data_IF_534476614140
#
_entry.id   IF_534476614140
#
_cell.length_a   1.000
_cell.length_b   1.000
_cell.length_c   1.000
_cell.angle_alpha   90.00
_cell.angle_beta   90.00
_cell.angle_gamma   90.00
#
_symmetry.space_group_name_H-M   'P 1'
#
loop_
_entity.id
_entity.type
_entity.pdbx_description
1 polymer ?
#
# COMPACT_ATOMS: atom_id res chain seq x y z
N UNK A 1 -40.68 -46.02 -27.91
CA UNK A 1 -40.05 -44.72 -27.95
C UNK A 1 -39.17 -44.38 -26.82
N UNK A 2 -37.35 -45.27 -26.73
CA UNK A 2 -36.89 -44.64 -25.72
C UNK A 2 -35.56 -44.42 -26.12
N UNK A 3 -35.32 -43.47 -26.07
CA UNK A 3 -33.90 -42.38 -26.14
C UNK A 3 -33.07 -43.01 -25.25
N UNK A 4 -31.84 -44.08 -25.33
CA UNK A 4 -30.85 -43.50 -24.19
C UNK A 4 -30.10 -42.56 -24.42
N UNK A 5 -29.78 -41.68 -23.49
CA UNK A 5 -28.99 -40.81 -22.80
C UNK A 5 -27.67 -41.13 -22.88
N UNK A 6 -26.52 -41.02 -24.15
CA UNK A 6 -25.24 -41.24 -24.20
C UNK A 6 -24.50 -40.23 -23.24
N UNK A 7 -24.67 -40.44 -21.79
CA UNK A 7 -23.82 -40.13 -20.65
C UNK A 7 -22.14 -39.70 -20.90
N UNK A 8 -21.90 -38.68 -21.20
CA UNK A 8 -20.36 -38.46 -21.94
C UNK A 8 -19.44 -38.27 -20.63
N UNK A 9 -19.45 -39.49 -20.86
CA UNK A 9 -17.71 -39.84 -19.78
C UNK A 9 -16.62 -38.63 -19.58
N UNK A 10 -16.20 -38.14 -21.01
CA UNK A 10 -15.37 -37.44 -21.39
C UNK A 10 -15.44 -36.28 -20.74
N UNK A 11 -16.84 -35.66 -21.11
CA UNK A 11 -16.96 -34.41 -20.23
C UNK A 11 -16.87 -33.96 -18.92
N UNK A 12 -17.25 -35.48 -18.26
CA UNK A 12 -17.52 -35.84 -16.67
C UNK A 12 -15.87 -35.67 -16.42
N UNK A 13 -15.43 -36.06 -16.68
CA UNK A 13 -13.91 -36.63 -16.45
C UNK A 13 -12.88 -35.29 -16.70
N UNK A 14 -13.42 -34.42 -17.80
CA UNK A 14 -13.04 -33.25 -17.82
C UNK A 14 -13.07 -31.80 -17.10
N UNK A 15 -14.59 -32.66 -15.81
CA UNK A 15 -15.15 -31.32 -15.17
C UNK A 15 -14.13 -31.54 -13.79
N UNK A 16 -14.35 -32.97 -13.54
CA UNK A 16 -13.40 -33.72 -12.43
C UNK A 16 -12.13 -32.92 -12.46
N UNK A 17 -11.41 -33.06 -13.61
CA UNK A 17 -10.05 -32.47 -13.35
C UNK A 17 -10.06 -30.89 -13.50
N UNK A 18 -10.88 -30.46 -13.88
CA UNK A 18 -10.80 -29.06 -13.91
C UNK A 18 -10.85 -28.54 -12.14
N UNK A 19 -11.97 -29.16 -11.65
CA UNK A 19 -12.54 -29.27 -10.21
C UNK A 19 -11.24 -29.35 -8.85
N UNK A 20 -10.20 -30.45 -9.05
CA UNK A 20 -9.26 -30.67 -8.84
C UNK A 20 -8.24 -30.35 -9.13
N UNK A 21 -8.16 -29.65 -10.16
CA UNK A 21 -7.11 -28.61 -10.82
C UNK A 21 -7.61 -26.92 -9.98
N UNK A 22 -8.70 -26.44 -9.75
CA UNK A 22 -8.76 -25.56 -9.02
C UNK A 22 -8.58 -25.63 -7.54
N UNK A 23 -9.08 -26.54 -6.80
CA UNK A 23 -9.14 -27.17 -5.35
C UNK A 23 -7.57 -27.08 -5.22
N UNK A 24 -6.46 -27.84 -5.94
CA UNK A 24 -5.04 -27.49 -5.49
C UNK A 24 -4.42 -26.22 -6.14
N UNK A 25 -4.95 -25.06 -7.06
CA UNK A 25 -4.68 -24.07 -6.97
C UNK A 25 -5.17 -23.54 -5.61
N UNK A 26 -6.14 -23.50 -5.28
CA UNK A 26 -6.68 -22.89 -4.06
C UNK A 26 -5.87 -22.81 -2.92
N UNK A 27 -5.43 -24.37 -2.68
CA UNK A 27 -4.49 -24.92 -1.25
C UNK A 27 -2.86 -24.52 -1.96
N UNK A 28 -2.60 -24.09 -3.46
CA UNK A 28 -1.13 -23.57 -3.28
C UNK A 28 -1.45 -22.04 -3.20
N UNK A 29 -2.34 -21.36 -2.60
CA UNK A 29 -2.42 -20.01 -2.72
C UNK A 29 -2.06 -19.85 -1.22
N UNK A 30 -1.30 -19.11 -1.28
CA UNK A 30 -0.65 -18.66 0.09
C UNK A 30 -1.63 -18.35 1.37
N UNK A 31 -1.21 -18.79 2.67
CA UNK A 31 -2.20 -18.42 3.45
C UNK A 31 -1.90 -16.81 3.77
N UNK A 32 -3.69 -16.55 3.91
CA UNK A 32 -3.93 -14.59 4.07
C UNK A 32 -3.42 -14.84 5.44
N UNK A 33 -2.14 -13.86 5.96
CA UNK A 33 -2.08 -14.16 7.34
C UNK A 33 -2.70 -12.70 8.03
N UNK A 34 -3.96 -12.50 8.20
CA UNK A 34 -5.06 -11.45 9.15
C UNK A 34 -4.50 -10.93 9.54
N UNK A 35 -3.24 -11.78 10.99
CA UNK A 35 -2.99 -10.51 12.56
C UNK A 35 -1.35 -10.88 12.36
N UNK A 36 -0.16 -10.20 12.05
CA UNK A 36 0.84 -10.21 12.44
C UNK A 36 1.34 -10.85 14.01
N UNK A 37 2.11 -11.37 13.63
CA UNK A 37 2.56 -12.10 15.01
C UNK A 37 2.77 -11.09 15.92
N UNK A 38 2.66 -11.34 17.37
CA UNK A 38 2.73 -9.66 18.22
C UNK A 38 4.60 -9.33 18.41
N UNK A 39 5.16 -10.35 18.01
CA UNK A 39 6.63 -10.37 18.45
C UNK A 39 6.99 -9.37 16.82
N UNK A 40 6.63 -9.89 15.57
CA UNK A 40 6.74 -9.20 14.17
C UNK A 40 6.43 -7.63 14.74
N UNK A 41 5.46 -7.90 14.89
CA UNK A 41 4.61 -6.08 15.34
C UNK A 41 5.48 -5.22 16.07
N UNK A 42 5.55 -5.73 17.33
CA UNK A 42 6.75 -5.11 18.20
C UNK A 42 8.17 -4.53 17.31
N UNK A 43 8.84 -5.31 16.66
CA UNK A 43 9.71 -5.12 15.76
C UNK A 43 9.74 -4.31 14.82
N UNK A 44 8.50 -4.12 14.05
CA UNK A 44 8.26 -3.23 13.29
C UNK A 44 7.99 -2.04 14.28
N UNK A 45 8.56 -1.51 15.22
CA UNK A 45 8.01 -0.47 16.12
C UNK A 45 9.27 -0.20 16.01
N UNK A 46 10.47 -0.53 16.16
CA UNK A 46 11.92 -0.19 16.44
C UNK A 46 12.54 -0.24 15.12
N UNK A 47 11.69 0.91 14.10
CA UNK A 47 12.43 1.10 13.47
C UNK A 47 13.46 2.45 13.96
N UNK A 48 14.57 2.70 13.30
CA UNK A 48 15.26 4.23 13.53
C UNK A 48 15.56 5.09 12.55
N UNK A 49 14.86 6.03 12.44
CA UNK A 49 14.90 7.67 11.38
C UNK A 49 16.79 7.95 11.94
N UNK A 50 17.08 8.55 11.04
CA UNK A 50 18.27 9.30 11.21
C UNK A 50 18.33 10.71 12.10
N UNK A 51 19.10 11.16 12.49
CA UNK A 51 18.59 12.59 13.23
C UNK A 51 18.18 13.26 12.88
N UNK A 52 18.12 13.76 10.92
CA UNK A 52 16.81 15.05 10.77
C UNK A 52 15.46 14.28 10.68
N UNK A 53 15.67 13.18 11.18
CA UNK A 53 14.10 12.91 10.95
C UNK A 53 13.03 12.49 9.85
N UNK A 54 13.89 12.26 8.66
CA UNK A 54 13.40 12.28 7.14
C UNK A 54 13.83 11.45 6.83
N UNK A 55 14.99 10.77 6.75
CA UNK A 55 15.58 9.29 5.92
C UNK A 55 15.71 8.24 7.24
N UNK A 56 16.04 6.88 7.16
CA UNK A 56 16.06 5.83 8.00
C UNK A 56 16.02 4.48 7.54
N UNK A 57 16.47 3.49 8.29
CA UNK A 57 16.31 1.78 7.84
C UNK A 57 15.21 1.23 8.22
N UNK A 58 14.71 0.68 7.32
CA UNK A 58 13.68 -0.10 8.15
C UNK A 58 13.92 -1.28 9.01
N UNK A 59 13.16 -1.99 9.85
CA UNK A 59 13.84 -3.41 10.65
C UNK A 59 13.85 -4.44 9.87
N UNK A 60 14.99 -4.91 10.04
CA UNK A 60 15.30 -6.17 9.77
C UNK A 60 13.92 -7.18 9.24
N UNK A 61 12.96 -7.20 9.85
CA UNK A 61 11.90 -7.57 9.88
C UNK A 61 11.11 -7.64 8.55
N UNK A 62 10.99 -6.00 8.38
CA UNK A 62 10.54 -5.96 7.01
C UNK A 62 11.23 -6.83 5.71
N UNK A 63 12.23 -6.47 5.77
CA UNK A 63 12.77 -7.25 4.47
C UNK A 63 12.53 -8.72 4.67
N UNK A 64 13.03 -9.43 6.38
CA UNK A 64 12.68 -10.72 6.00
C UNK A 64 11.51 -11.28 6.05
N UNK A 65 10.33 -10.24 5.98
CA UNK A 65 8.85 -10.66 5.24
C UNK A 65 8.66 -10.43 3.63
N UNK A 66 9.83 -10.20 3.19
CA UNK A 66 9.79 -9.62 1.81
C UNK A 66 9.59 -8.50 1.68
N UNK A 67 8.39 -7.41 2.57
CA UNK A 67 8.18 -6.19 2.03
C UNK A 67 6.98 -6.09 2.22
N UNK A 68 6.30 -6.91 2.70
CA UNK A 68 4.61 -7.09 2.44
C UNK A 68 4.13 -6.17 2.29
N UNK A 69 3.96 -5.16 2.92
CA UNK A 69 3.24 -3.90 3.28
C UNK A 69 3.24 -2.92 1.55
N UNK A 70 4.51 -3.25 0.54
CA UNK A 70 4.38 -2.78 -0.31
C UNK A 70 4.49 -4.41 -1.42
N UNK A 71 4.71 -5.20 -1.34
CA UNK A 71 4.38 -6.57 -1.97
C UNK A 71 2.75 -7.06 -2.17
N UNK A 72 2.26 -6.67 -0.98
CA UNK A 72 1.15 -7.29 -0.70
C UNK A 72 -0.26 -6.87 -1.42
N UNK A 73 -0.81 -7.14 -2.12
CA UNK A 73 -2.49 -6.43 -2.68
C UNK A 73 -3.38 -6.46 -1.04
N UNK A 74 -3.23 -7.48 -0.29
CA UNK A 74 -4.02 -7.31 0.61
C UNK A 74 -3.55 -5.84 1.43
N UNK A 75 -2.01 -5.78 1.86
CA UNK A 75 -1.86 -4.72 2.21
C UNK A 75 -1.99 -3.37 1.99
N UNK A 76 -2.07 -2.98 0.59
CA UNK A 76 -2.47 -2.11 0.15
C UNK A 76 -3.55 -1.65 0.00
N UNK A 77 -4.66 -2.45 -0.12
CA UNK A 77 -5.83 -2.66 0.24
C UNK A 77 -6.48 -2.08 1.67
N UNK A 78 -5.92 -2.68 2.84
CA UNK A 78 -5.93 -2.25 3.76
C UNK A 78 -5.80 -0.80 3.84
N UNK A 79 -4.17 -0.65 3.73
CA UNK A 79 -3.81 1.00 3.61
C UNK A 79 -4.79 1.46 3.17
N UNK A 80 -5.52 1.42 1.99
CA UNK A 80 -6.54 2.39 0.89
C UNK A 80 -8.19 2.49 1.98
N UNK A 81 -8.40 1.53 2.66
CA UNK A 81 -9.42 1.65 3.91
C UNK A 81 -9.07 2.38 5.03
N UNK A 82 -8.25 2.14 5.19
CA UNK A 82 -7.69 3.02 6.46
C UNK A 82 -7.48 4.60 6.23
N UNK A 83 -6.81 5.04 5.08
CA UNK A 83 -6.56 6.46 4.58
C UNK A 83 -8.39 7.20 4.57
N UNK A 84 -8.85 6.31 4.33
CA UNK A 84 -10.27 6.82 4.30
C UNK A 84 -11.20 6.83 5.63
N UNK A 85 -10.97 5.91 6.63
CA UNK A 85 -11.64 5.71 7.40
C UNK A 85 -11.07 6.79 9.25
N UNK A 86 -9.59 6.86 8.64
CA UNK A 86 -9.11 7.75 9.73
C UNK A 86 -9.01 9.30 9.07
N UNK A 87 -10.03 9.15 8.22
CA UNK A 87 -9.75 11.17 7.48
C UNK A 87 -8.48 11.78 7.08
N UNK A 88 -7.60 10.69 6.30
CA UNK A 88 -6.61 11.34 6.07
C UNK A 88 -6.79 12.02 4.84
N UNK A 89 -8.15 11.45 3.23
CA UNK A 89 -8.27 12.52 2.74
C UNK A 89 -8.98 13.86 2.62
N UNK A 90 -9.24 14.14 3.93
CA UNK A 90 -9.75 15.15 4.69
C UNK A 90 -8.46 16.41 4.38
N UNK A 91 -6.82 16.20 4.15
CA UNK A 91 -6.36 17.19 4.71
C UNK A 91 -5.17 17.03 2.79
N UNK A 92 -5.74 15.62 2.65
CA UNK A 92 -4.55 15.12 1.76
C UNK A 92 -5.36 15.27 0.50
N UNK A 93 -6.72 15.10 0.31
CA UNK A 93 -7.54 14.46 -0.71
C UNK A 93 -7.67 13.35 -1.12
N UNK A 94 -7.81 13.13 -2.59
CA UNK A 94 -7.44 11.56 -2.70
C UNK A 94 -5.93 11.18 -2.88
N UNK A 95 -5.36 12.52 -2.85
CA UNK A 95 -3.44 12.25 -2.95
C UNK A 95 -3.07 13.46 -3.69
N UNK A 96 -3.84 14.40 -4.38
CA UNK A 96 -3.44 15.59 -4.92
C UNK A 96 -3.36 16.87 -3.67
N UNK A 97 -3.74 16.70 -2.39
CA UNK A 97 -3.62 17.60 -1.22
C UNK A 97 -4.23 17.96 -1.29
N UNK A 98 -4.26 19.65 -0.03
CA UNK A 98 -5.15 20.44 -0.02
C UNK A 98 -4.48 21.60 0.87
N UNK A 99 -5.11 21.33 2.43
CA UNK A 99 -4.44 21.66 3.55
C UNK A 99 -3.05 21.08 4.00
N UNK A 100 -2.91 19.52 3.64
CA UNK A 100 -2.11 19.14 3.64
C UNK A 100 -1.29 18.87 1.83
N UNK A 101 -0.12 18.88 2.45
CA UNK A 101 0.64 18.21 1.12
C UNK A 101 0.32 17.17 0.02
N UNK A 102 0.26 17.47 -1.07
CA UNK A 102 0.45 16.48 -2.47
C UNK A 102 1.09 15.87 -2.30
N UNK A 103 1.12 13.97 -2.55
CA UNK A 103 1.75 13.03 -2.72
C UNK A 103 2.44 12.64 -4.35
N UNK A 104 0.90 13.74 -5.39
CA UNK A 104 1.11 13.03 -6.71
C UNK A 104 2.01 14.02 -7.74
N UNK A 105 2.61 15.22 -7.03
CA UNK A 105 3.77 15.92 -7.31
C UNK A 105 5.13 15.97 -6.75
N UNK A 106 4.85 14.48 -6.54
CA UNK A 106 5.65 13.63 -5.78
C UNK A 106 7.43 14.16 -5.02
N UNK A 107 6.86 15.06 -4.34
CA UNK A 107 7.90 16.03 -3.50
C UNK A 107 7.69 15.63 -2.17
N UNK A 108 8.52 15.53 -1.43
CA UNK A 108 8.37 14.54 -0.10
C UNK A 108 8.86 15.94 0.83
N UNK A 109 8.41 16.11 2.00
CA UNK A 109 9.03 16.82 3.09
C UNK A 109 9.73 16.30 4.16
N UNK A 110 9.42 15.03 4.30
CA UNK A 110 10.28 14.28 5.22
C UNK A 110 10.68 12.66 4.45
N UNK A 111 10.56 12.98 2.75
CA UNK A 111 11.38 11.63 1.95
C UNK A 111 10.27 10.75 1.62
N UNK A 112 10.37 9.82 0.91
CA UNK A 112 9.75 9.13 -0.18
C UNK A 112 9.61 7.46 0.45
N UNK A 113 10.71 7.19 1.58
CA UNK A 113 10.90 6.20 2.38
C UNK A 113 10.05 5.79 2.77
N UNK A 114 9.82 4.45 2.87
CA UNK A 114 9.00 3.96 3.96
C UNK A 114 8.72 4.00 4.98
N UNK A 115 9.66 3.90 6.12
CA UNK A 115 9.74 4.60 7.45
C UNK A 115 9.55 6.05 7.27
N UNK A 116 10.21 6.45 6.46
CA UNK A 116 9.94 8.41 6.63
C UNK A 116 7.97 8.66 6.65
N UNK A 117 7.25 7.80 5.92
CA UNK A 117 6.21 7.63 6.01
C UNK A 117 5.65 7.29 6.82
N UNK A 118 5.84 5.53 7.54
CA UNK A 118 5.34 4.95 9.26
C UNK A 118 6.11 6.30 10.21
N UNK A 119 6.73 6.98 9.93
CA UNK A 119 7.12 7.63 11.04
C UNK A 119 6.54 8.98 11.25
N UNK A 120 5.94 9.84 10.09
CA UNK A 120 5.42 10.94 9.67
C UNK A 120 3.60 11.05 10.33
N UNK A 121 2.97 9.25 10.13
CA UNK A 121 1.62 8.85 10.22
C UNK A 121 1.92 8.69 11.78
N UNK A 122 2.63 7.71 12.31
CA UNK A 122 2.78 7.33 13.48
C UNK A 122 2.99 7.95 14.74
N UNK A 123 4.22 9.01 14.54
CA UNK A 123 4.58 10.77 15.04
C UNK A 123 3.97 11.50 14.88
N UNK A 124 3.20 11.83 13.88
CA UNK A 124 2.49 13.27 13.34
C UNK A 124 3.78 14.28 12.93
N UNK A 125 3.34 15.78 12.04
CA UNK A 125 4.61 16.44 11.67
C UNK A 125 4.22 17.18 11.71
N UNK A 126 5.25 18.63 12.45
CA UNK A 126 4.37 19.97 12.87
C UNK A 126 3.41 20.37 11.48
N UNK A 127 3.35 21.59 11.69
CA UNK A 127 2.22 21.97 10.56
C UNK A 127 1.00 21.45 10.69
N UNK A 128 0.12 20.83 11.63
CA UNK A 128 -0.98 20.04 11.74
C UNK A 128 -1.01 18.87 10.77
N UNK A 129 -0.16 18.25 10.58
CA UNK A 129 -0.39 16.60 11.04
C UNK A 129 -0.70 15.72 12.29
N UNK A 130 -1.74 15.04 12.68
CA UNK A 130 -1.92 14.55 13.71
C UNK A 130 -0.69 13.45 13.79
N UNK A 131 -0.41 12.87 15.22
CA UNK A 131 -0.06 11.52 15.48
C UNK A 131 -0.87 10.32 15.66
N UNK A 132 -0.48 9.35 14.68
CA UNK A 132 -1.50 8.29 14.67
C UNK A 132 -1.10 6.80 15.67
N UNK A 133 -0.06 7.37 16.21
CA UNK A 133 0.57 6.07 16.86
C UNK A 133 -0.40 5.33 17.94
N UNK A 134 -1.26 6.59 18.62
CA UNK A 134 -1.61 6.11 19.67
C UNK A 134 -3.59 5.38 19.07
N UNK A 135 -3.62 5.69 17.66
CA UNK A 135 -4.66 5.33 17.32
C UNK A 135 -4.97 4.22 16.31
N UNK A 136 -3.71 3.51 16.11
CA UNK A 136 -4.11 2.75 14.72
C UNK A 136 -2.94 1.78 15.74
N UNK A 137 -3.13 0.43 14.93
CA UNK A 137 -2.05 -0.37 15.59
C UNK A 137 -0.72 -0.69 14.21
N UNK A 138 0.96 -0.75 15.08
CA UNK A 138 1.62 -0.61 14.14
C UNK A 138 1.76 -1.30 12.27
N UNK A 139 1.12 -2.55 12.07
CA UNK A 139 0.64 -3.28 11.16
C UNK A 139 -0.12 -2.54 10.62
N UNK A 140 -1.24 -1.91 11.23
CA UNK A 140 -1.98 -0.62 10.32
C UNK A 140 -1.62 0.77 9.82
N UNK A 141 -0.64 1.37 10.83
CA UNK A 141 -0.11 2.65 10.17
C UNK A 141 1.59 1.67 8.67
N UNK A 142 1.76 0.68 8.54
CA UNK A 142 2.72 0.45 7.86
C UNK A 142 2.07 0.06 6.65
N UNK A 143 0.59 -0.63 6.79
CA UNK A 143 -0.34 -0.83 5.53
C UNK A 143 -0.71 0.81 4.81
N UNK A 144 -1.19 1.38 5.88
CA UNK A 144 -1.70 2.83 5.46
C UNK A 144 -0.40 3.38 4.92
N UNK A 145 0.82 3.22 5.08
CA UNK A 145 2.04 3.72 4.50
C UNK A 145 2.76 3.17 3.59
N UNK A 146 2.65 2.23 3.46
CA UNK A 146 1.96 1.39 1.89
C UNK A 146 1.58 1.94 1.19
N UNK A 147 0.28 1.90 1.28
CA UNK A 147 -0.59 2.80 0.61
C UNK A 147 -0.39 4.29 0.12
N UNK A 148 -0.36 5.02 1.13
CA UNK A 148 0.83 6.30 0.69
C UNK A 148 1.60 6.25 -0.75
N UNK A 149 2.40 5.51 -0.63
CA UNK A 149 3.38 5.50 -1.40
C UNK A 149 2.87 5.08 -2.96
N UNK A 150 2.02 3.53 -2.99
CA UNK A 150 1.40 4.07 -4.31
C UNK A 150 0.74 5.07 -5.11
N UNK A 151 0.19 5.43 -4.15
CA UNK A 151 -0.60 7.23 -4.97
C UNK A 151 0.73 8.35 -5.05
N UNK A 152 1.76 7.98 -4.63
CA UNK A 152 3.14 8.66 -5.01
C UNK A 152 3.70 8.02 -5.71
N UNK A 153 3.75 7.27 -6.74
CA UNK A 153 4.27 6.16 -7.01
C UNK A 153 4.69 7.20 -8.55
N UNK A 154 5.99 6.86 -8.76
CA UNK A 154 7.04 7.40 -9.86
C UNK A 154 7.03 6.47 -11.07
N UNK A 155 7.29 5.04 -10.35
CA UNK A 155 7.23 3.65 -11.37
C UNK A 155 5.83 2.85 -11.24
N UNK A 156 5.10 2.31 -12.60
CA UNK A 156 4.29 1.36 -11.96
C UNK A 156 4.50 0.09 -10.94
N UNK A 157 3.77 0.48 -9.88
CA UNK A 157 4.29 -0.63 -8.99
C UNK A 157 4.01 -1.81 -9.30
N UNK A 158 4.26 -3.10 -9.24
CA UNK A 158 4.02 -4.31 -9.25
C UNK A 158 2.67 -5.50 -8.78
N UNK A 159 2.53 -4.60 -7.25
CA UNK A 159 1.27 -4.40 -6.43
C UNK A 159 -0.11 -3.38 -6.74
N UNK A 160 -0.81 -3.49 -6.32
CA UNK A 160 -1.98 -2.34 -6.08
C UNK A 160 -2.64 -2.79 -5.22
N UNK A 161 -3.49 -1.87 -4.71
CA UNK A 161 -4.30 -1.77 -3.53
C UNK A 161 -5.97 -2.46 -4.78
N UNK A 162 -6.94 -2.41 -3.84
CA UNK A 162 -8.16 -2.99 -4.77
C UNK A 162 -8.65 -1.50 -5.28
N UNK A 163 -9.42 -1.57 -6.56
CA UNK A 163 -9.93 -1.11 -7.36
C UNK A 163 -11.59 -0.76 -6.57
N UNK A 164 -11.78 0.95 -6.10
CA UNK A 164 -13.40 1.31 -5.95
C UNK A 164 -13.64 1.36 -6.93
N UNK A 165 -15.26 2.37 -7.09
CA UNK A 165 -15.66 2.54 -7.91
C UNK A 165 -15.89 4.56 -7.72
N UNK A 166 -15.19 4.61 -6.70
CA UNK A 166 -14.98 5.97 -5.73
C UNK A 166 -14.66 7.15 -7.64
N UNK A 167 -15.18 7.84 -7.38
CA UNK A 167 -14.55 9.55 -7.94
C UNK A 167 -13.20 9.90 -7.92
N UNK A 168 -11.95 9.51 -8.46
CA UNK A 168 -10.43 9.91 -8.25
C UNK A 168 -10.39 10.96 -9.23
N UNK A 169 -9.81 12.26 -8.69
CA UNK A 169 -9.26 13.12 -9.50
C UNK A 169 -8.14 13.49 -10.01
N UNK A 170 -7.58 11.60 -10.04
CA UNK A 170 -6.06 11.60 -10.28
C UNK A 170 -6.32 10.00 -10.97
N UNK A 171 -5.12 9.53 -11.69
CA UNK A 171 -5.20 8.21 -12.27
C UNK A 171 -4.81 7.02 -11.13
N UNK A 172 -5.70 6.21 -11.49
CA UNK A 172 -5.33 5.04 -10.43
C UNK A 172 -3.65 4.58 -9.95
N UNK A 173 -4.11 4.46 -8.84
CA UNK A 173 -2.18 3.93 -8.01
C UNK A 173 -1.50 3.24 -9.33
N UNK A 174 -1.77 2.38 -9.77
CA UNK A 174 -1.27 1.19 -10.57
C UNK A 174 -0.66 1.79 -12.13
N UNK A 175 -0.55 3.26 -12.31
CA UNK A 175 -0.50 3.83 -13.28
C UNK A 175 0.64 4.69 -13.20
N UNK A 176 1.21 4.76 -11.74
CA UNK A 176 2.12 5.71 -11.64
C UNK A 176 1.42 6.76 -11.54
N UNK A 177 0.78 7.69 -10.65
CA UNK A 177 0.30 9.17 -10.91
C UNK A 177 1.19 9.76 -11.08
N UNK A 178 1.94 9.68 -9.74
CA UNK A 178 2.95 11.18 -9.36
C UNK A 178 4.18 11.05 -11.04
N UNK A 179 4.22 9.52 -12.06
CA UNK A 179 4.81 10.03 -13.11
C UNK A 179 4.34 10.89 -14.06
N UNK A 180 2.78 10.86 -14.23
CA UNK A 180 2.45 11.67 -15.20
C UNK A 180 1.88 13.25 -14.50
N UNK A 181 1.76 13.09 -13.32
CA UNK A 181 1.73 14.62 -12.44
C UNK A 181 2.63 15.12 -12.08
N UNK A 182 4.41 14.70 -11.98
CA UNK A 182 5.23 15.17 -11.97
C UNK A 182 5.63 16.30 -12.66
N UNK A 183 5.98 17.47 -12.76
CA UNK A 183 6.62 18.47 -13.61
C UNK A 183 8.19 18.61 -12.61
N UNK A 184 9.08 18.04 -13.69
CA UNK A 184 10.13 17.73 -12.63
C UNK A 184 11.01 19.00 -13.27
N UNK A 185 10.85 20.30 -11.43
CA UNK A 185 11.55 20.64 -11.41
C UNK A 185 13.05 21.18 -11.25
N UNK A 186 13.94 21.79 -11.68
CA UNK A 186 15.64 21.89 -11.15
C UNK A 186 15.47 20.40 -9.85
N UNK A 187 16.21 19.68 -10.23
CA UNK A 187 17.03 18.89 -8.90
C UNK A 187 17.47 19.34 -8.08
N UNK A 188 16.99 19.72 -6.48
CA UNK A 188 17.12 19.79 -5.61
C UNK A 188 16.14 20.00 -4.58
N UNK A 189 16.68 19.46 -3.07
CA UNK A 189 16.08 19.80 -2.74
C UNK A 189 14.72 21.62 -2.17
N UNK A 190 13.53 21.63 -2.33
CA UNK A 190 12.53 22.93 -1.92
C UNK A 190 12.40 22.75 -0.99
N UNK A 191 12.82 23.84 -0.13
CA UNK A 191 12.57 24.09 1.11
C UNK A 191 10.99 24.21 1.53
N UNK A 192 10.21 24.70 0.12
CA UNK A 192 8.79 24.75 -0.14
C UNK A 192 8.04 23.50 0.08
N UNK A 193 8.75 22.65 -0.44
CA UNK A 193 7.75 21.01 -1.18
C UNK A 193 8.40 19.80 -0.47
N UNK A 194 10.08 19.76 -0.27
CA UNK A 194 10.73 18.81 0.49
C UNK A 194 11.78 18.43 -0.57
N UNK A 195 11.98 17.07 -0.25
CA UNK A 195 13.49 16.58 -0.83
C UNK A 195 12.69 15.12 -2.12
N UNK A 196 13.26 15.31 -3.42
CA UNK A 196 13.08 14.55 -4.49
C UNK A 196 12.91 13.39 -4.48
N UNK A 197 12.45 12.64 -5.07
CA UNK A 197 12.22 11.06 -4.68
C UNK A 197 13.66 10.09 -5.07
#
# INVERSE_FOLDING_TARGET
>A
MSAAKHFNWFAAGTLLCMLLIGVAIGWARHPRQYRSDPPVTSALDQFRLMSDRIGGTPPDVYFALGKPYEATAYDLSQGKRLYSWFGCSTCHGDGRGGTGPSFLDGWWFYGPEMVSVVASIRDGRPQGMPSYGNKMTSDQIWQLAGYVRTIGAYSVPYTAPSRNDDKHTRPSENRAPAAGLFEQGPAGVRSDRGVQP
#
